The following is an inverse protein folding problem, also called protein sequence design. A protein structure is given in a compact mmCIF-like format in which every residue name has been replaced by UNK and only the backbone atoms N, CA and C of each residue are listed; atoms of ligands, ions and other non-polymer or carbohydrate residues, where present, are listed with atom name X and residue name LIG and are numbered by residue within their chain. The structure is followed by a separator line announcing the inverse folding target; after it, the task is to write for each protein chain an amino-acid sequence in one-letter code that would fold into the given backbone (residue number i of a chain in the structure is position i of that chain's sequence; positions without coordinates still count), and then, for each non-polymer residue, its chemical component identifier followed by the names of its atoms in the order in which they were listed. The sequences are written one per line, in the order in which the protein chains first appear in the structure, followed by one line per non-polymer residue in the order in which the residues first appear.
data_IF_731649118071
#
_entry.id   IF_731649118071
#
_cell.length_a   1.000
_cell.length_b   1.000
_cell.length_c   1.000
_cell.angle_alpha   90.00
_cell.angle_beta   90.00
_cell.angle_gamma   90.00
#
_symmetry.space_group_name_H-M   'P 1'
#
loop_
_entity.id
_entity.type
_entity.pdbx_description
1 polymer ?
#
# COMPACT_ATOMS: atom_id res chain seq x y z
N UNK A 1 9.65 -40.91 9.37
CA UNK A 1 10.37 -40.85 8.31
C UNK A 1 10.29 -42.00 7.57
N UNK A 2 10.64 -43.19 8.07
CA UNK A 2 10.89 -44.15 6.91
C UNK A 2 9.20 -44.61 6.36
N UNK A 3 8.31 -44.28 7.16
CA UNK A 3 7.10 -44.29 6.26
C UNK A 3 7.29 -43.43 5.20
N UNK A 4 7.27 -42.29 5.18
CA UNK A 4 6.88 -41.01 4.28
C UNK A 4 8.48 -41.62 2.72
N UNK A 5 8.94 -42.32 3.61
CA UNK A 5 10.20 -43.02 2.78
C UNK A 5 9.82 -43.78 1.86
N UNK A 6 8.71 -44.80 2.44
CA UNK A 6 8.25 -45.96 1.60
C UNK A 6 7.23 -45.42 0.57
N UNK A 7 6.50 -44.35 1.40
CA UNK A 7 4.76 -43.75 0.00
C UNK A 7 5.86 -43.05 -0.75
N UNK A 8 6.41 -42.61 -0.97
CA UNK A 8 7.54 -41.35 -1.80
C UNK A 8 8.35 -41.37 -1.87
N UNK A 9 9.71 -42.55 -2.70
CA UNK A 9 10.73 -42.40 -2.40
C UNK A 9 11.68 -41.52 -3.10
N UNK A 10 10.89 -40.65 -3.56
CA UNK A 10 11.57 -39.66 -4.67
C UNK A 10 11.95 -38.93 -3.48
N UNK A 11 11.19 -38.51 -2.31
CA UNK A 11 11.46 -37.62 -1.57
C UNK A 11 12.52 -37.35 -0.71
N UNK A 12 14.04 -36.48 -1.27
CA UNK A 12 14.97 -36.78 0.02
C UNK A 12 15.08 -36.63 1.17
N UNK A 13 15.53 -37.49 2.61
CA UNK A 13 15.42 -37.25 3.94
C UNK A 13 16.81 -36.59 4.30
N UNK A 14 16.42 -35.48 4.87
CA UNK A 14 17.65 -34.89 5.96
C UNK A 14 18.32 -35.77 6.96
N UNK A 15 19.68 -36.09 6.77
CA UNK A 15 20.17 -36.31 7.80
C UNK A 15 20.15 -35.06 8.73
N UNK A 16 20.71 -35.39 10.35
CA UNK A 16 20.86 -34.53 11.16
C UNK A 16 21.69 -33.27 10.78
N UNK A 17 23.04 -33.61 10.33
CA UNK A 17 24.23 -32.59 10.23
C UNK A 17 24.06 -32.02 8.86
N UNK A 18 22.98 -31.91 8.00
CA UNK A 18 22.68 -31.60 6.78
C UNK A 18 21.83 -30.69 7.26
N UNK A 19 21.05 -30.98 8.20
CA UNK A 19 19.89 -29.89 8.71
C UNK A 19 20.32 -28.52 8.86
N UNK A 20 21.27 -27.82 8.09
CA UNK A 20 21.52 -26.30 7.90
C UNK A 20 20.79 -25.33 7.21
N UNK A 21 20.31 -24.17 7.59
CA UNK A 21 19.35 -23.51 7.60
C UNK A 21 19.79 -22.68 6.58
N UNK A 22 19.87 -22.86 5.36
CA UNK A 22 19.57 -21.91 4.18
C UNK A 22 18.65 -21.05 3.52
N UNK A 23 19.58 -19.72 3.27
CA UNK A 23 18.80 -18.58 2.13
C UNK A 23 18.36 -19.06 0.88
N UNK A 24 17.11 -18.84 0.72
CA UNK A 24 16.19 -19.16 -0.70
C UNK A 24 16.42 -17.59 -1.05
N UNK A 25 16.77 -16.90 -2.26
CA UNK A 25 16.61 -15.93 -2.62
C UNK A 25 15.08 -16.10 -3.25
N UNK A 26 13.92 -14.51 -3.00
CA UNK A 26 13.06 -15.07 -3.72
C UNK A 26 12.58 -13.09 -4.24
N UNK A 27 11.99 -13.39 -5.06
CA UNK A 27 11.72 -11.62 -5.70
C UNK A 27 10.78 -11.97 -6.30
N UNK A 28 9.26 -11.64 -5.71
CA UNK A 28 8.10 -12.13 -5.96
C UNK A 28 7.89 -10.72 -6.89
N UNK A 29 7.06 -10.94 -7.94
CA UNK A 29 6.34 -9.40 -9.02
C UNK A 29 4.99 -9.72 -9.57
N UNK A 30 4.20 -8.69 -9.60
CA UNK A 30 3.42 -8.64 -9.76
C UNK A 30 2.59 -7.79 -10.23
N UNK A 31 1.99 -7.33 -11.41
CA UNK A 31 1.34 -5.67 -12.12
C UNK A 31 0.10 -5.79 -12.46
N UNK A 32 -0.48 -5.28 -11.89
CA UNK A 32 -2.09 -4.83 -12.01
C UNK A 32 -2.59 -3.90 -12.40
N UNK A 33 -3.82 -3.48 -13.56
CA UNK A 33 -4.76 -3.00 -13.43
C UNK A 33 -5.52 -2.79 -12.83
N UNK A 34 -6.39 -1.82 -11.87
CA UNK A 34 -7.31 -1.77 -11.14
C UNK A 34 -7.95 -0.10 -11.59
N UNK A 35 -9.36 -0.34 -11.11
CA UNK A 35 -9.75 0.45 -11.12
C UNK A 35 -10.02 1.56 -10.04
N UNK A 36 -9.25 2.91 -10.08
CA UNK A 36 -9.68 3.80 -9.48
C UNK A 36 -10.28 4.06 -8.26
N UNK A 37 -11.44 3.74 -8.96
CA UNK A 37 -13.19 4.00 -8.59
C UNK A 37 -13.14 5.94 -8.72
N UNK A 38 -14.38 5.88 -8.70
CA UNK A 38 -15.15 7.47 -8.80
C UNK A 38 -14.43 8.73 -8.29
N UNK A 39 -14.10 8.26 -7.06
CA UNK A 39 -13.00 9.51 -6.03
C UNK A 39 -11.85 9.36 -6.34
N UNK A 40 -11.14 8.42 -6.92
CA UNK A 40 -9.81 8.58 -6.94
C UNK A 40 -9.68 9.06 -8.23
N UNK A 41 -10.88 8.47 -9.28
CA UNK A 41 -10.35 9.14 -10.40
C UNK A 41 -10.47 10.33 -11.00
N UNK A 42 -11.52 11.02 -10.17
CA UNK A 42 -11.57 12.39 -9.92
C UNK A 42 -10.35 13.40 -9.48
N UNK A 43 -10.00 12.73 -8.68
CA UNK A 43 -8.69 13.53 -7.92
C UNK A 43 -7.71 13.57 -8.67
N UNK A 44 -7.25 12.31 -9.54
CA UNK A 44 -5.96 12.32 -10.49
C UNK A 44 -6.03 13.31 -11.01
N UNK A 45 -7.21 13.43 -11.97
CA UNK A 45 -7.53 14.30 -13.15
C UNK A 45 -7.99 15.63 -12.54
N UNK A 46 -7.72 16.22 -11.30
CA UNK A 46 -7.56 17.48 -10.94
C UNK A 46 -6.43 17.59 -10.75
N UNK A 47 -5.62 16.76 -10.32
CA UNK A 47 -4.32 17.24 -10.47
C UNK A 47 -3.43 17.11 -11.66
N UNK A 48 -3.66 16.75 -12.64
CA UNK A 48 -3.19 17.38 -13.74
C UNK A 48 -3.80 18.54 -14.02
N UNK A 49 -4.52 19.20 -13.49
CA UNK A 49 -5.01 20.64 -13.65
C UNK A 49 -4.45 21.38 -12.81
N UNK A 50 -3.79 21.05 -11.92
CA UNK A 50 -2.85 21.66 -10.64
C UNK A 50 -3.98 22.13 -9.61
N UNK A 51 -4.64 21.09 -9.46
CA UNK A 51 -5.91 21.27 -8.16
C UNK A 51 -6.30 20.26 -6.95
N UNK A 52 -5.89 20.43 -6.07
CA UNK A 52 -6.53 19.74 -5.07
C UNK A 52 -7.63 19.46 -4.89
N UNK A 53 -8.32 18.82 -4.95
CA UNK A 53 -10.16 17.95 -4.51
C UNK A 53 -9.83 17.29 -3.59
N UNK A 54 -11.20 17.53 -2.42
CA UNK A 54 -11.52 16.34 -1.62
C UNK A 54 -13.10 16.82 -1.36
N UNK A 55 -13.53 15.27 -0.93
CA UNK A 55 -14.56 15.28 -0.26
C UNK A 55 -15.14 16.05 0.91
N UNK A 56 -16.09 16.32 1.43
CA UNK A 56 -16.74 16.73 2.56
C UNK A 56 -18.45 15.92 2.93
N UNK A 57 -18.24 15.94 4.52
CA UNK A 57 -19.10 14.92 4.98
C UNK A 57 -19.89 16.01 5.95
N UNK A 58 -21.08 16.16 5.06
CA UNK A 58 -22.09 17.69 6.06
C UNK A 58 -22.15 17.15 7.65
N UNK A 59 -22.24 15.76 7.59
CA UNK A 59 -23.06 15.15 9.41
C UNK A 59 -21.58 15.39 10.04
N UNK A 60 -20.29 15.22 10.08
CA UNK A 60 -19.08 15.59 10.54
C UNK A 60 -18.06 16.83 10.31
N UNK A 61 -18.41 17.31 8.76
CA UNK A 61 -18.17 18.51 8.54
C UNK A 61 -16.32 17.83 8.43
N UNK A 62 -15.74 16.54 8.26
CA UNK A 62 -14.61 16.51 7.62
C UNK A 62 -14.29 17.01 6.38
N UNK A 63 -13.00 16.83 6.08
CA UNK A 63 -12.44 17.04 4.52
C UNK A 63 -11.86 15.84 4.23
N UNK A 64 -12.05 15.01 3.32
CA UNK A 64 -11.37 13.93 2.96
C UNK A 64 -10.67 14.44 1.76
N UNK A 65 -9.10 14.37 2.18
CA UNK A 65 -7.75 13.93 0.89
C UNK A 65 -6.79 13.43 1.14
N UNK A 66 -7.03 12.25 0.31
CA UNK A 66 -7.80 12.22 -0.91
C UNK A 66 -9.00 11.80 -0.69
N UNK A 67 -10.05 12.33 -1.79
CA UNK A 67 -11.48 12.05 -1.67
C UNK A 67 -11.76 10.38 -1.58
N UNK A 68 -12.81 10.01 -0.19
CA UNK A 68 -13.65 9.17 -0.55
C UNK A 68 -14.97 9.09 -0.40
N UNK A 69 -15.69 8.57 -1.36
CA UNK A 69 -17.12 8.29 -1.23
C UNK A 69 -18.17 8.32 -0.51
N UNK A 70 -17.06 7.85 0.43
CA UNK A 70 -18.05 7.05 2.18
C UNK A 70 -17.27 7.39 2.98
N UNK A 71 -18.12 8.28 4.21
CA UNK A 71 -17.43 8.49 5.48
C UNK A 71 -17.25 7.03 6.44
N UNK A 72 -16.16 7.21 6.71
CA UNK A 72 -15.84 5.79 7.88
C UNK A 72 -16.41 6.46 9.09
N UNK A 73 -16.71 7.30 9.74
CA UNK A 73 -17.24 7.65 10.65
C UNK A 73 -18.85 7.95 11.08
N UNK A 74 -18.90 8.68 9.65
CA UNK A 74 -21.07 8.63 9.75
C UNK A 74 -21.36 7.39 9.33
N UNK A 75 -20.69 6.44 8.77
CA UNK A 75 -21.02 5.53 7.84
C UNK A 75 -21.94 5.71 6.62
N UNK A 76 -22.22 6.50 5.97
CA UNK A 76 -22.58 7.39 5.27
C UNK A 76 -21.83 7.88 3.88
N UNK A 77 -22.51 7.88 2.43
CA UNK A 77 -22.12 8.88 1.40
C UNK A 77 -21.75 9.97 1.64
N UNK A 78 -20.54 10.51 1.15
CA UNK A 78 -19.47 11.74 1.40
C UNK A 78 -20.67 12.90 0.50
N UNK A 79 -20.72 14.48 0.73
CA UNK A 79 -22.08 14.65 0.06
C UNK A 79 -21.30 15.92 -0.88
N UNK A 80 -20.28 16.43 -0.86
CA UNK A 80 -20.19 17.64 -1.51
C UNK A 80 -18.31 17.47 -1.70
N UNK A 81 -18.08 17.66 -3.45
CA UNK A 81 -17.07 17.82 -4.15
C UNK A 81 -16.28 19.52 -3.15
N UNK A 82 -15.07 19.57 -2.86
CA UNK A 82 -14.11 20.77 -2.56
C UNK A 82 -12.92 20.81 -2.91
N UNK A 83 -13.05 21.71 -3.08
CA UNK A 83 -11.48 22.36 -3.30
C UNK A 83 -10.52 22.84 -2.49
N UNK A 84 -9.51 22.61 -2.18
CA UNK A 84 -8.39 22.77 -1.07
C UNK A 84 -7.31 23.68 -1.60
N UNK A 85 -6.86 24.22 -0.33
CA UNK A 85 -5.63 25.12 -0.77
C UNK A 85 -4.32 24.21 -0.92
N UNK A 86 -3.45 24.32 -1.78
CA UNK A 86 -2.15 23.88 -2.46
C UNK A 86 -1.19 24.32 -1.07
N UNK A 87 -1.73 24.89 -0.18
CA UNK A 87 -0.84 25.62 0.88
C UNK A 87 -1.26 24.94 2.71
N UNK A 88 0.25 23.95 3.08
CA UNK A 88 -0.83 23.68 4.53
C UNK A 88 0.60 23.70 5.26
N UNK A 89 0.36 23.33 6.92
CA UNK A 89 1.07 23.36 7.56
C UNK A 89 1.31 21.65 7.95
N UNK A 90 2.76 21.73 7.92
CA UNK A 90 3.88 20.14 8.34
C UNK A 90 3.32 19.50 9.80
N UNK A 91 2.44 19.04 9.89
CA UNK A 91 2.25 17.96 11.54
C UNK A 91 3.34 17.09 11.68
N UNK A 92 3.53 16.17 10.72
CA UNK A 92 4.70 15.18 10.73
C UNK A 92 5.29 14.82 9.49
N UNK A 93 6.43 14.08 9.50
CA UNK A 93 7.48 14.09 8.51
C UNK A 93 8.39 12.82 8.84
N UNK A 94 8.63 11.99 7.97
CA UNK A 94 8.89 10.51 8.18
C UNK A 94 10.15 10.59 7.16
N UNK A 95 11.55 10.17 7.91
CA UNK A 95 12.71 10.05 5.94
C UNK A 95 13.07 8.58 7.09
N UNK A 96 12.81 8.06 5.39
CA UNK A 96 13.08 6.43 4.99
C UNK A 96 14.80 6.23 4.55
N UNK A 97 15.42 5.67 5.05
CA UNK A 97 16.51 5.09 4.65
C UNK A 97 16.44 3.59 4.40
N UNK A 98 15.52 2.73 3.87
CA UNK A 98 15.22 1.89 3.04
C UNK A 98 14.29 2.03 2.51
N UNK A 99 14.64 1.29 0.82
CA UNK A 99 14.06 1.80 -0.40
C UNK A 99 12.67 0.59 -0.35
N UNK A 100 11.96 0.63 -1.45
CA UNK A 100 10.60 -0.53 -1.42
C UNK A 100 11.28 -1.52 -1.25
N UNK A 101 12.33 -1.11 -2.14
CA UNK A 101 12.90 -3.16 -2.28
C UNK A 101 13.70 -3.65 -0.96
N UNK A 102 13.11 -2.97 -0.12
CA UNK A 102 14.89 -3.12 1.41
C UNK A 102 15.69 -3.08 1.00
N UNK A 103 16.14 -2.40 -0.09
CA UNK A 103 17.64 -1.96 -0.36
C UNK A 103 17.86 -0.53 0.60
N UNK A 104 19.31 -0.86 0.54
CA UNK A 104 19.22 1.12 1.59
C UNK A 104 19.40 2.19 0.36
N UNK A 105 18.76 3.05 0.91
CA UNK A 105 19.01 4.58 0.44
C UNK A 105 19.99 4.81 0.35
N UNK A 106 20.76 5.54 -0.65
CA UNK A 106 22.28 6.02 -1.32
C UNK A 106 21.50 7.70 -0.41
N UNK A 107 20.20 8.30 -0.92
CA UNK A 107 20.08 9.56 0.55
C UNK A 107 18.93 9.01 1.44
N UNK A 108 18.78 9.95 2.22
CA UNK A 108 17.41 9.71 3.21
C UNK A 108 16.53 10.30 1.88
N UNK A 109 15.18 9.01 2.24
CA UNK A 109 13.95 9.94 1.24
C UNK A 109 12.73 10.65 2.01
N UNK A 110 12.43 11.42 2.10
CA UNK A 110 11.34 12.25 2.83
C UNK A 110 9.93 12.21 2.46
#
# INVERSE_FOLDING_TARGET
VDKMQKIYPSIPVLKEDEGKIVEISYKPEAKYLISAGQAISRFLNELKNGKIIGRKCFKCNRILVPPRMYCEICFKSTDEWVYVRDIGKVVTAVVSYITVDARKAEKPEV
#
